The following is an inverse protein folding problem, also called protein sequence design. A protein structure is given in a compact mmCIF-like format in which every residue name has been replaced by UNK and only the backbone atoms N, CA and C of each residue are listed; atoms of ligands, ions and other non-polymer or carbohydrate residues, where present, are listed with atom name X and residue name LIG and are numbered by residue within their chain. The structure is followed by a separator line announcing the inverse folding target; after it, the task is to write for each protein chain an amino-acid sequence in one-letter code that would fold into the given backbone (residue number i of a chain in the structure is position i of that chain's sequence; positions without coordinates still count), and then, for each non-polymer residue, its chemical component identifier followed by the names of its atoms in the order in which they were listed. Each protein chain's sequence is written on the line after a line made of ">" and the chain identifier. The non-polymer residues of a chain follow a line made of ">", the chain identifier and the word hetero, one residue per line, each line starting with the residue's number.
data_IF_736348062406
#
_entry.id   IF_736348062406
#
_cell.length_a   1.000
_cell.length_b   1.000
_cell.length_c   1.000
_cell.angle_alpha   90.00
_cell.angle_beta   90.00
_cell.angle_gamma   90.00
#
_symmetry.space_group_name_H-M   'P 1'
#
loop_
_entity.id
_entity.type
_entity.pdbx_description
1 polymer ?
#
# COMPACT_ATOMS: atom_id res chain seq x y z
N UNK A 1 6.73 -8.21 1.76
CA UNK A 1 5.04 -8.25 1.31
C UNK A 1 4.77 -6.64 0.87
N UNK A 2 4.93 -5.62 1.23
CA UNK A 2 4.35 -4.05 1.09
C UNK A 2 5.68 -3.95 -0.07
N UNK A 3 7.13 -3.72 -0.10
CA UNK A 3 7.88 -3.37 -1.45
C UNK A 3 7.11 -4.15 -2.78
N UNK A 4 6.70 -5.55 -2.33
CA UNK A 4 6.51 -5.69 -4.04
C UNK A 4 4.91 -5.29 -4.37
N UNK A 5 4.33 -4.79 -3.62
CA UNK A 5 2.91 -4.24 -3.42
C UNK A 5 2.79 -3.11 -4.32
N UNK A 6 3.43 -1.90 -4.01
CA UNK A 6 4.39 -0.90 -4.07
C UNK A 6 4.78 -1.10 -5.05
N UNK A 7 5.57 -1.70 -5.97
CA UNK A 7 5.60 -2.00 -7.23
C UNK A 7 5.24 -2.31 -8.06
N UNK A 8 4.07 -2.99 -7.91
CA UNK A 8 3.04 -3.64 -8.51
C UNK A 8 2.04 -2.77 -8.84
N UNK A 9 1.61 -1.52 -7.57
CA UNK A 9 1.04 -0.51 -7.77
C UNK A 9 1.61 0.75 -8.97
N UNK A 10 2.48 1.01 -8.67
CA UNK A 10 3.90 1.77 -9.51
C UNK A 10 3.25 1.36 -11.08
N UNK A 11 3.58 0.19 -11.08
CA UNK A 11 3.48 -0.55 -12.25
C UNK A 11 1.94 -0.52 -13.33
N UNK A 12 0.95 -0.66 -12.51
CA UNK A 12 -0.10 -0.42 -12.52
C UNK A 12 -0.91 0.92 -13.10
N UNK A 13 -0.19 1.59 -12.12
CA UNK A 13 -0.93 3.33 -12.42
C UNK A 13 0.30 4.29 -13.26
N UNK A 14 1.58 3.38 -13.86
CA UNK A 14 2.46 3.86 -14.73
C UNK A 14 3.27 5.26 -13.91
N UNK A 15 3.55 4.74 -12.45
CA UNK A 15 4.19 5.90 -11.63
C UNK A 15 4.99 5.21 -11.33
N UNK A 16 6.28 6.25 -10.94
CA UNK A 16 7.55 5.84 -10.03
C UNK A 16 7.34 5.21 -8.90
N UNK A 17 8.16 4.18 -8.60
CA UNK A 17 8.16 3.60 -7.27
C UNK A 17 8.42 4.50 -5.92
N UNK A 18 9.56 5.61 -6.59
CA UNK A 18 9.61 6.39 -5.29
C UNK A 18 8.15 7.45 -5.25
N UNK A 19 7.89 7.77 -6.22
CA UNK A 19 6.42 8.84 -5.99
C UNK A 19 5.07 7.69 -5.25
N UNK A 20 5.14 6.60 -5.50
CA UNK A 20 4.23 5.49 -4.99
C UNK A 20 4.73 5.51 -3.35
N UNK A 21 5.99 5.35 -3.05
CA UNK A 21 6.42 4.83 -1.75
C UNK A 21 6.36 6.82 -0.88
N UNK A 22 6.34 7.48 -1.74
CA UNK A 22 6.01 8.52 -0.72
C UNK A 22 4.73 9.24 -0.49
N UNK A 23 4.38 9.07 -1.70
CA UNK A 23 2.40 9.07 -1.01
C UNK A 23 1.84 8.25 -0.40
N UNK A 24 2.26 6.63 -0.16
CA UNK A 24 1.78 5.97 0.64
C UNK A 24 2.62 6.40 2.39
N UNK A 25 3.65 6.78 2.01
CA UNK A 25 4.55 7.28 3.52
C UNK A 25 3.60 8.34 3.64
N UNK A 26 3.50 9.58 3.32
CA UNK A 26 3.06 10.65 3.78
C UNK A 26 1.50 10.57 3.99
N UNK A 27 0.74 9.68 3.42
CA UNK A 27 -0.19 9.29 3.26
C UNK A 27 -1.65 10.21 3.50
N UNK A 28 -1.16 11.48 2.23
CA UNK A 28 -1.85 12.60 2.04
C UNK A 28 -2.56 12.12 1.07
N UNK A 29 -2.71 10.78 0.35
CA UNK A 29 -3.80 10.52 -0.73
C UNK A 29 -4.34 9.23 -0.15
N UNK A 30 -5.37 9.32 0.22
CA UNK A 30 -6.69 8.15 0.38
C UNK A 30 -6.66 7.20 -0.77
N UNK A 31 -6.29 7.57 -1.80
CA UNK A 31 -6.83 6.77 -3.15
C UNK A 31 -5.32 6.00 -3.51
N UNK A 32 -4.11 6.37 -2.55
CA UNK A 32 -3.06 5.52 -3.44
C UNK A 32 -2.90 4.73 -2.03
N UNK A 33 -3.63 4.87 -0.49
CA UNK A 33 -3.43 3.88 0.76
C UNK A 33 -4.48 2.43 -0.36
N UNK A 34 -5.54 3.03 -0.90
CA UNK A 34 -6.64 2.73 -1.42
C UNK A 34 -6.49 1.27 -2.00
N UNK A 35 -5.25 1.70 -3.61
CA UNK A 35 -4.85 1.12 -4.48
C UNK A 35 -3.84 -0.23 -3.88
N UNK A 36 -2.90 0.48 -2.55
CA UNK A 36 -1.82 -0.22 -1.72
C UNK A 36 -3.00 -1.90 -1.78
N UNK A 37 -3.91 -1.44 -0.86
CA UNK A 37 -4.60 -2.17 -0.32
C UNK A 37 -5.05 -3.09 -0.72
N UNK A 38 -6.29 -2.69 -1.87
CA UNK A 38 -6.69 -3.42 -2.96
C UNK A 38 -5.67 -4.39 -3.95
N UNK A 39 -4.22 -3.98 -4.01
CA UNK A 39 -3.27 -4.59 -4.71
C UNK A 39 -2.66 -5.53 -3.45
N UNK A 40 -2.31 -5.14 -2.36
CA UNK A 40 -2.28 -6.75 -1.22
C UNK A 40 -3.15 -7.42 -0.82
N UNK A 41 -4.15 -7.05 -1.38
CA UNK A 41 -5.32 -8.26 -0.97
C UNK A 41 -5.35 -9.24 -2.13
N UNK A 42 -4.81 -8.96 -3.04
CA UNK A 42 -4.86 -9.89 -4.62
C UNK A 42 -3.86 -10.29 -4.63
N UNK A 43 -2.50 -9.80 -4.25
CA UNK A 43 -1.40 -10.42 -4.36
C UNK A 43 -1.04 -11.82 -3.28
N UNK A 44 -1.36 -11.37 -2.05
CA UNK A 44 -1.72 -11.91 -0.46
C UNK A 44 -3.05 -12.14 -0.07
N UNK A 45 -3.70 -12.91 -0.48
CA UNK A 45 -5.30 -13.24 0.00
C UNK A 45 -5.21 -13.76 1.25
N UNK A 46 -4.43 -14.91 1.21
CA UNK A 46 -4.22 -15.66 2.98
C UNK A 46 -3.33 -15.07 3.94
N UNK A 47 -3.28 -13.45 3.29
CA UNK A 47 -2.79 -12.65 4.50
C UNK A 47 -3.61 -12.58 5.84
N UNK A 48 -3.33 -12.59 6.92
CA UNK A 48 -3.93 -12.46 8.33
C UNK A 48 -4.19 -10.95 8.68
N UNK A 49 -3.52 -10.19 7.49
CA UNK A 49 -3.66 -8.51 8.12
C UNK A 49 -4.83 -8.45 7.12
N UNK A 50 -5.98 -7.96 7.83
CA UNK A 50 -7.02 -7.88 7.56
C UNK A 50 -6.86 -6.61 7.81
N UNK A 51 -8.08 -5.44 7.08
CA UNK A 51 -8.02 -3.68 6.37
C UNK A 51 -8.29 -2.88 7.88
N UNK A 52 -8.27 -3.68 9.20
CA UNK A 52 -8.46 -2.91 10.80
C UNK A 52 -7.45 -2.41 11.40
N UNK A 53 -5.97 -2.37 10.22
CA UNK A 53 -5.04 -1.96 10.98
C UNK A 53 -4.92 -0.27 9.96
N UNK A 54 -6.07 0.31 9.00
CA UNK A 54 -5.38 1.56 8.93
C UNK A 54 -6.39 2.45 9.21
N UNK A 55 -6.30 2.12 10.57
CA UNK A 55 -5.94 3.95 11.51
C UNK A 55 -5.15 4.59 10.42
N UNK A 56 -5.72 5.91 10.22
CA UNK A 56 -4.74 6.99 9.89
C UNK A 56 -3.28 7.31 11.12
N UNK A 57 -3.42 6.89 12.54
CA UNK A 57 -2.56 7.06 13.46
C UNK A 57 -2.04 5.63 13.73
N UNK A 58 -2.32 4.77 13.31
CA UNK A 58 -1.80 2.75 13.21
C UNK A 58 -0.53 2.64 12.11
N UNK A 59 0.08 3.36 11.49
CA UNK A 59 1.08 2.83 10.50
C UNK A 59 2.08 2.49 10.85
N UNK A 60 2.19 1.39 11.44
CA UNK A 60 3.45 0.52 12.27
C UNK A 60 3.16 -0.53 11.04
N UNK A 61 3.79 -0.88 9.54
CA UNK A 61 4.30 -2.00 9.54
C UNK A 61 5.29 -2.15 9.72
N UNK A 62 5.57 -3.16 10.40
CA UNK A 62 7.02 -3.65 10.58
C UNK A 62 7.72 -3.75 9.41
N UNK A 63 8.60 -3.04 8.82
CA UNK A 63 8.63 -2.77 7.39
C UNK A 63 10.29 -3.22 7.56
#
# INVERSE_FOLDING_TARGET
>A
MVKQVLKDVARQNKFSYQTVFKEFVDGNNPSCTQCFWETFYRLFPDAPYHFVAFCHDCRRFDL
#
